data_IF_351496986726
#
_entry.id   IF_351496986726
#
_cell.length_a   1.000
_cell.length_b   1.000
_cell.length_c   1.000
_cell.angle_alpha   90.00
_cell.angle_beta   90.00
_cell.angle_gamma   90.00
#
_symmetry.space_group_name_H-M   'P 1'
#
loop_
_entity.id
_entity.type
_entity.pdbx_description
1 polymer ?
#
# COMPACT_ATOMS: atom_id res chain seq x y z
N UNK A 1 11.76 5.11 26.67
CA UNK A 1 10.39 4.18 27.32
C UNK A 1 10.47 3.00 26.40
N UNK A 2 10.16 1.42 26.90
CA UNK A 2 9.60 0.89 26.08
C UNK A 2 8.07 0.82 25.47
N UNK A 3 7.69 1.16 23.73
CA UNK A 3 6.19 0.81 23.30
C UNK A 3 5.67 -0.35 23.91
N UNK A 4 4.56 -0.27 24.35
CA UNK A 4 3.68 -1.05 24.13
C UNK A 4 3.01 -1.47 23.31
N UNK A 5 3.20 -2.99 22.71
CA UNK A 5 2.69 -3.69 21.88
C UNK A 5 1.95 -3.14 20.60
N UNK A 6 0.81 -2.60 21.73
CA UNK A 6 -0.23 -2.37 21.07
C UNK A 6 -0.35 -0.61 20.58
N UNK A 7 0.87 0.24 21.19
CA UNK A 7 1.07 1.41 20.53
C UNK A 7 2.31 1.11 19.45
N UNK A 8 3.19 0.46 19.06
CA UNK A 8 3.63 -0.58 17.95
C UNK A 8 3.02 -0.45 17.19
N UNK A 9 1.52 -1.53 17.32
CA UNK A 9 0.58 -1.35 16.32
C UNK A 9 -0.16 -0.31 15.52
N UNK A 10 -0.48 0.79 16.63
CA UNK A 10 -0.86 2.23 16.40
C UNK A 10 -0.08 2.98 15.52
N UNK A 11 0.97 3.22 15.95
CA UNK A 11 1.86 4.09 15.24
C UNK A 11 2.38 3.34 13.52
N UNK A 12 2.10 2.10 13.43
CA UNK A 12 2.44 1.52 12.00
C UNK A 12 1.28 1.25 11.61
N UNK A 13 0.48 0.76 11.74
CA UNK A 13 -0.98 1.48 11.35
C UNK A 13 -1.45 2.80 11.16
N UNK A 14 -0.86 3.62 11.48
CA UNK A 14 -1.60 5.19 11.51
C UNK A 14 -0.23 5.60 10.04
N UNK A 15 0.91 5.00 10.14
CA UNK A 15 2.12 5.57 8.91
C UNK A 15 1.70 4.49 7.39
N UNK A 16 1.04 3.43 7.95
CA UNK A 16 0.29 2.77 6.63
C UNK A 16 -0.76 3.87 5.89
N UNK A 17 -1.76 3.60 6.94
CA UNK A 17 -2.86 4.55 6.54
C UNK A 17 -3.12 6.14 6.27
N UNK A 18 -2.04 6.65 6.54
CA UNK A 18 -1.21 7.99 5.91
C UNK A 18 -0.84 7.27 4.32
N UNK A 19 0.45 6.66 4.24
CA UNK A 19 0.96 6.45 2.82
C UNK A 19 -0.23 5.96 2.12
N UNK A 20 -1.03 4.98 2.38
CA UNK A 20 -2.20 4.83 1.66
C UNK A 20 -3.14 6.02 1.10
N UNK A 21 -3.33 6.91 1.91
CA UNK A 21 -4.12 7.99 1.35
C UNK A 21 -3.30 8.46 0.52
N UNK A 22 -1.90 9.13 1.14
CA UNK A 22 -1.42 9.89 0.07
C UNK A 22 -1.52 9.28 -1.45
N UNK A 23 -1.11 8.04 -1.51
CA UNK A 23 -0.80 7.49 -2.83
C UNK A 23 -2.59 7.36 -3.37
N UNK A 24 -3.75 6.94 -2.65
CA UNK A 24 -4.80 7.27 -3.20
C UNK A 24 -5.29 8.66 -4.15
N UNK A 25 -4.97 10.23 -3.30
CA UNK A 25 -5.00 11.18 -3.58
C UNK A 25 -3.86 11.47 -4.72
N UNK A 26 -2.70 10.75 -4.57
CA UNK A 26 -1.64 11.36 -5.47
C UNK A 26 -2.38 10.64 -7.17
N UNK A 27 -3.17 9.44 -6.93
CA UNK A 27 -3.91 8.68 -8.07
C UNK A 27 -5.11 8.91 -8.44
N UNK A 28 -6.00 9.81 -7.82
CA UNK A 28 -6.99 10.25 -7.74
C UNK A 28 -7.57 10.88 -8.83
N UNK A 29 -8.70 10.41 -10.09
CA UNK A 29 -8.89 10.97 -11.13
C UNK A 29 -8.01 10.24 -12.66
N UNK A 30 -7.26 9.69 -11.91
CA UNK A 30 -6.01 9.42 -13.21
C UNK A 30 -6.30 8.12 -13.77
N UNK A 31 -7.33 7.97 -15.16
CA UNK A 31 -7.90 6.35 -15.38
C UNK A 31 -6.82 5.54 -15.88
N UNK A 32 -5.22 5.88 -16.19
CA UNK A 32 -4.36 5.48 -16.76
C UNK A 32 -4.34 4.77 -15.08
N UNK A 33 -4.70 5.14 -13.87
CA UNK A 33 -4.02 4.76 -12.62
C UNK A 33 -4.66 3.60 -11.68
N UNK A 34 -5.54 3.79 -12.73
CA UNK A 34 -7.42 3.15 -11.70
C UNK A 34 -7.14 1.75 -11.40
N UNK A 35 -6.64 0.77 -12.72
CA UNK A 35 -6.29 -0.64 -11.37
C UNK A 35 -5.24 -0.48 -10.13
N UNK A 36 -4.68 0.30 -10.05
CA UNK A 36 -3.03 0.56 -9.19
C UNK A 36 -3.63 1.17 -8.10
N UNK A 37 -5.20 2.16 -8.30
CA UNK A 37 -5.58 2.80 -7.42
C UNK A 37 -6.74 1.81 -6.77
N UNK A 38 -7.47 1.23 -7.24
CA UNK A 38 -7.93 -0.36 -6.75
C UNK A 38 -7.40 -0.98 -5.97
N UNK A 39 -6.35 -1.19 -6.21
CA UNK A 39 -5.72 -2.30 -5.43
C UNK A 39 -5.12 -1.40 -4.04
N UNK A 40 -4.46 -0.06 -4.17
CA UNK A 40 -4.84 0.59 -3.31
C UNK A 40 -5.74 1.06 -2.13
N UNK A 41 -6.98 1.24 -2.38
CA UNK A 41 -8.01 1.00 -2.43
C UNK A 41 -8.57 -0.43 -1.38
N UNK A 42 -8.23 -1.15 -1.81
CA UNK A 42 -8.00 -2.72 -1.13
C UNK A 42 -7.42 -2.87 0.11
N UNK A 43 -6.26 -2.12 0.17
CA UNK A 43 -5.14 -1.93 1.44
C UNK A 43 -5.60 -0.69 2.25
N UNK A 44 -6.33 -0.27 1.81
CA UNK A 44 -7.22 0.58 2.58
C UNK A 44 -8.05 0.46 3.36
N UNK A 45 -9.11 -0.77 2.97
CA UNK A 45 -9.72 -1.55 3.78
C UNK A 45 -9.41 -2.29 4.87
N UNK A 46 -8.52 -3.22 4.31
CA UNK A 46 -7.27 -3.89 5.42
C UNK A 46 -6.71 -3.17 6.18
N UNK A 47 -6.30 -1.77 6.26
CA UNK A 47 -6.00 -1.38 6.68
C UNK A 47 -6.60 -0.78 8.21
N UNK A 48 -8.20 -0.22 7.39
CA UNK A 48 -8.91 -0.08 8.15
C UNK A 48 -9.78 -0.65 9.11
N UNK A 49 -9.95 -2.11 8.61
CA UNK A 49 -9.97 -3.16 9.24
C UNK A 49 -9.13 -3.61 10.72
N UNK A 50 -8.15 -3.53 10.55
CA UNK A 50 -7.46 -3.68 11.18
C UNK A 50 -6.76 -2.52 12.42
N UNK A 51 -7.13 -1.67 12.12
CA UNK A 51 -7.33 -0.36 12.93
C UNK A 51 -8.43 -0.59 14.02
N UNK A 52 -9.79 -1.35 13.72
CA UNK A 52 -11.20 -1.62 14.54
C UNK A 52 -10.66 -2.99 15.21
N UNK A 53 -9.88 -3.57 14.58
CA UNK A 53 -9.16 -4.88 15.50
C UNK A 53 -8.55 -4.09 17.11
N UNK A 54 -7.52 -3.28 16.68
CA UNK A 54 -6.95 -2.48 17.37
C UNK A 54 -7.98 -1.74 18.35
N UNK A 55 -8.42 -1.20 18.09
CA UNK A 55 -10.09 -0.44 18.85
C UNK A 55 -10.91 -1.28 19.90
N UNK A 56 -10.57 -3.31 19.86
CA UNK A 56 -11.16 -3.67 20.49
C UNK A 56 -10.91 -3.58 22.18
N UNK A 57 -9.83 -2.86 22.20
CA UNK A 57 -9.25 -3.04 23.96
C UNK A 57 -9.02 -4.64 23.83
N UNK A 58 -8.54 -5.50 23.17
CA UNK A 58 -7.76 -6.62 23.69
C UNK A 58 -6.50 -6.70 24.42
N UNK A 59 -6.52 -7.92 25.59
CA UNK A 59 -5.32 -7.87 25.83
C UNK A 59 -3.74 -8.16 25.15
N UNK A 60 -2.87 -7.73 25.51
CA UNK A 60 -1.83 -8.17 24.30
C UNK A 60 -1.66 -9.25 23.63
N UNK A 61 -1.87 -9.93 24.28
CA UNK A 61 -1.14 -11.90 23.97
C UNK A 61 -2.57 -11.84 23.06
N UNK A 62 -3.87 -11.49 23.26
CA UNK A 62 -4.89 -11.64 22.33
C UNK A 62 -5.18 -11.09 21.48
N UNK A 63 -4.62 -9.82 21.38
CA UNK A 63 -4.59 -8.62 20.06
C UNK A 63 -3.89 -9.06 19.42
N UNK A 64 -2.45 -9.66 19.47
CA UNK A 64 -1.32 -9.97 18.48
C UNK A 64 -2.34 -10.88 18.03
N UNK A 65 -2.93 -12.10 17.97
CA UNK A 65 -3.24 -13.11 17.72
C UNK A 65 -4.55 -12.70 16.89
N UNK A 66 -5.11 -11.71 17.40
CA UNK A 66 -6.62 -11.40 16.21
C UNK A 66 -5.89 -10.47 15.09
N UNK A 67 -4.68 -9.88 15.67
CA UNK A 67 -3.99 -9.05 14.29
C UNK A 67 -3.57 -10.04 13.49
N UNK A 68 -3.01 -11.02 13.76
CA UNK A 68 -2.22 -11.94 12.71
C UNK A 68 -3.39 -13.03 12.30
N UNK A 69 -4.60 -13.13 12.84
CA UNK A 69 -5.42 -14.16 12.11
C UNK A 69 -6.46 -13.83 11.73
N UNK A 70 -6.48 -12.10 11.71
CA UNK A 70 -7.33 -11.59 10.28
C UNK A 70 -7.75 -11.24 9.22
N UNK A 71 -8.25 -11.86 8.73
CA UNK A 71 -8.38 -11.71 7.20
C UNK A 71 -7.50 -10.48 6.72
N UNK A 72 -7.96 -9.31 7.20
CA UNK A 72 -7.30 -8.09 6.56
C UNK A 72 -5.79 -8.11 7.07
N UNK A 73 -5.23 -9.07 7.63
CA UNK A 73 -3.85 -9.09 7.37
C UNK A 73 -2.97 -10.02 6.73
N UNK A 74 -4.46 -11.15 6.37
CA UNK A 74 -4.00 -12.35 5.13
C UNK A 74 -4.31 -11.16 3.98
N UNK A 75 -5.04 -10.11 3.79
CA UNK A 75 -5.19 -9.78 1.99
C UNK A 75 -4.15 -8.69 2.13
N UNK A 76 -3.56 -8.07 3.36
CA UNK A 76 -2.52 -7.38 3.33
C UNK A 76 -1.09 -7.63 2.89
N UNK A 77 -1.22 -8.91 3.07
CA UNK A 77 0.04 -9.76 2.43
C UNK A 77 -0.07 -10.23 1.15
N UNK A 78 -1.22 -10.54 0.66
CA UNK A 78 -1.70 -10.44 -0.63
C UNK A 78 -1.41 -9.58 -1.69
N UNK A 79 -1.79 -8.54 -1.23
CA UNK A 79 -1.76 -7.29 -1.65
C UNK A 79 0.01 -7.13 -2.10
N UNK A 80 0.77 -6.93 -1.39
CA UNK A 80 1.72 -6.51 -1.18
C UNK A 80 2.96 -7.62 -2.16
N UNK A 81 2.22 -9.04 -1.66
CA UNK A 81 2.70 -9.79 -3.16
C UNK A 81 2.53 -9.52 -4.55
N UNK A 82 1.78 -8.33 -4.46
CA UNK A 82 1.09 -8.00 -5.97
C UNK A 82 1.97 -7.17 -6.57
N UNK A 83 2.56 -6.95 -7.49
CA UNK A 83 3.07 -5.98 -8.37
C UNK A 83 2.07 -5.41 -9.05
N UNK A 84 1.50 -4.70 -8.43
CA UNK A 84 0.20 -4.02 -9.45
C UNK A 84 0.98 -2.72 -10.11
N UNK A 85 1.87 -2.04 -10.15
CA UNK A 85 2.57 -1.18 -10.86
C UNK A 85 3.69 -1.83 -11.82
N UNK A 86 4.00 -2.79 -12.04
CA UNK A 86 4.44 -3.35 -13.34
C UNK A 86 3.68 -3.94 -14.43
N UNK A 87 1.90 -4.38 -14.08
CA UNK A 87 1.21 -4.15 -15.40
C UNK A 87 1.20 -3.09 -16.02
N UNK A 88 1.15 -1.61 -15.46
CA UNK A 88 0.95 -0.46 -15.43
C UNK A 88 2.37 -0.12 -16.32
N UNK A 89 3.21 -0.19 -16.15
CA UNK A 89 4.73 0.11 -16.63
C UNK A 89 4.64 -0.77 -17.59
N UNK A 90 4.09 -2.07 -17.94
CA UNK A 90 4.13 -2.71 -19.20
C UNK A 90 3.45 -1.70 -19.97
N UNK A 91 2.14 -1.14 -20.06
CA UNK A 91 1.51 -0.70 -20.88
C UNK A 91 1.42 0.31 -20.89
N UNK A 92 2.43 1.74 -20.25
CA UNK A 92 3.04 2.80 -20.58
C UNK A 92 4.57 2.67 -21.43
N UNK A 93 5.06 1.59 -21.42
CA UNK A 93 6.30 0.96 -22.15
C UNK A 93 5.73 0.70 -23.64
N UNK A 94 5.01 0.23 -23.74
CA UNK A 94 4.11 -0.07 -25.31
C UNK A 94 3.86 1.04 -25.57
N UNK A 95 2.81 2.19 -24.92
CA UNK A 95 2.32 3.28 -25.68
C UNK A 95 3.61 4.45 -26.01
N UNK A 96 4.65 4.21 -24.83
CA UNK A 96 5.88 4.99 -25.69
C UNK A 96 6.54 4.75 -26.74
N UNK A 97 6.75 3.44 -27.03
CA UNK A 97 7.21 2.66 -28.10
C UNK A 97 6.29 3.38 -29.49
N UNK A 98 5.50 3.71 -29.11
CA UNK A 98 4.28 3.77 -30.17
C UNK A 98 4.05 5.48 -30.61
N UNK A 99 5.13 6.41 -29.33
CA UNK A 99 4.50 7.70 -29.81
C UNK A 99 5.85 8.38 -30.78
N UNK A 100 5.46 8.90 -31.78
CA UNK A 100 7.11 8.91 -32.66
C UNK A 100 7.47 10.80 -31.96
N UNK A 101 6.93 11.11 -30.78
CA UNK A 101 7.22 12.21 -30.01
C UNK A 101 8.44 12.16 -29.07
N UNK A 102 9.38 11.84 -29.16
CA UNK A 102 10.79 12.02 -27.83
C UNK A 102 10.24 12.85 -26.83
N UNK A 103 9.64 14.19 -26.07
CA UNK A 103 9.13 15.11 -25.16
C UNK A 103 8.60 13.93 -24.43
N UNK A 104 6.92 13.79 -25.36
CA UNK A 104 5.99 12.81 -24.96
C UNK A 104 6.41 11.72 -24.08
N UNK A 105 7.69 11.12 -24.67
CA UNK A 105 8.28 9.91 -24.42
C UNK A 105 8.52 10.01 -22.88
N UNK A 106 9.52 10.89 -22.97
CA UNK A 106 10.07 11.52 -21.66
C UNK A 106 9.61 11.51 -20.73
N UNK A 107 7.84 12.02 -20.98
CA UNK A 107 7.44 12.65 -19.94
C UNK A 107 6.39 11.45 -19.41
N UNK A 108 5.89 10.95 -19.82
CA UNK A 108 5.40 9.24 -19.73
C UNK A 108 6.05 8.50 -18.78
N UNK A 109 7.81 8.34 -19.12
CA UNK A 109 8.48 7.92 -18.35
C UNK A 109 8.66 8.07 -17.38
N UNK A 110 8.41 9.68 -17.04
CA UNK A 110 9.52 10.36 -15.70
C UNK A 110 7.66 10.53 -15.12
N UNK A 111 6.56 10.52 -15.28
CA UNK A 111 5.26 10.06 -14.46
C UNK A 111 5.51 8.67 -14.10
N UNK A 112 6.37 7.28 -14.23
CA UNK A 112 5.82 6.04 -14.50
C UNK A 112 6.67 6.18 -13.44
N UNK A 113 7.89 6.34 -13.29
CA UNK A 113 9.53 6.69 -12.18
C UNK A 113 8.16 7.46 -10.94
N UNK A 114 7.54 8.84 -10.86
CA UNK A 114 7.04 8.96 -9.59
C UNK A 114 5.80 8.24 -9.34
N UNK A 115 5.47 6.90 -9.93
CA UNK A 115 4.33 6.61 -9.64
C UNK A 115 5.02 5.21 -9.26
N UNK A 116 6.01 4.71 -9.49
CA UNK A 116 6.48 3.35 -9.04
C UNK A 116 7.15 3.97 -7.36
N UNK A 117 8.04 4.94 -7.47
CA UNK A 117 8.60 5.78 -6.29
C UNK A 117 7.32 5.57 -5.04
N UNK A 118 5.82 6.15 -5.73
CA UNK A 118 5.39 6.70 -4.44
C UNK A 118 4.48 4.96 -4.22
N UNK A 119 4.87 4.35 -5.11
CA UNK A 119 3.81 2.76 -4.62
C UNK A 119 4.65 2.03 -3.78
N UNK A 120 6.03 2.26 -4.43
CA UNK A 120 7.37 1.16 -3.48
C UNK A 120 7.70 2.00 -2.13
N UNK A 121 7.17 2.99 -1.72
CA UNK A 121 7.16 3.56 -0.49
C UNK A 121 6.06 3.10 0.75
N UNK A 122 5.01 2.99 -0.32
CA UNK A 122 3.78 2.45 0.05
C UNK A 122 3.86 0.67 0.87
N UNK A 123 4.73 0.25 -0.53
CA UNK A 123 4.75 -0.91 -0.20
C UNK A 123 5.88 -1.60 1.28
N UNK A 124 7.11 -0.47 1.28
CA UNK A 124 7.44 -0.50 2.69
C UNK A 124 7.03 -0.49 3.41
N UNK A 125 6.10 0.38 3.84
CA UNK A 125 5.23 0.55 4.98
C UNK A 125 4.36 -0.75 5.40
N UNK A 126 3.40 -1.30 4.14
CA UNK A 126 2.82 -2.43 4.24
C UNK A 126 3.70 -3.92 4.71
N UNK A 127 5.11 -3.89 4.18
CA UNK A 127 5.99 -4.63 4.67
C UNK A 127 6.41 -4.78 6.20
N UNK A 128 6.84 -3.57 6.40
CA UNK A 128 7.34 -3.42 7.69
C UNK A 128 5.93 -3.71 8.73
N UNK A 129 5.14 -3.18 8.51
CA UNK A 129 3.78 -4.00 9.37
C UNK A 129 3.57 -5.22 8.94
N UNK A 130 3.62 -6.07 8.37
CA UNK A 130 3.65 -7.45 7.91
C UNK A 130 4.64 -8.26 8.39
N UNK A 131 5.75 -7.73 9.30
CA UNK A 131 7.14 -8.02 9.56
C UNK A 131 6.51 -7.63 11.13
N UNK A 132 6.03 -6.97 11.68
CA UNK A 132 5.08 -7.00 13.10
C UNK A 132 3.98 -7.76 13.61
N UNK A 133 3.30 -8.04 12.33
CA UNK A 133 2.51 -9.16 12.78
C UNK A 133 3.26 -10.47 12.88
N UNK A 134 4.21 -10.66 12.66
CA UNK A 134 5.08 -11.57 12.42
C UNK A 134 5.81 -12.34 13.70
N UNK A 135 6.54 -10.95 14.66
CA UNK A 135 6.80 -10.76 15.25
C UNK A 135 6.22 -11.12 17.00
#
# INVERSE_FOLDING_TARGET
MRQTIKAKHELRLHELKKAVNEFLEFTENLTLLQTVNEKVQEMAQAVDMLQQVLQQGLAANKLVKAMSDSEAAALLDELVDTDAVSELEAYMLSVAGSVENAEVTQFLTEIMDKVEHKYNLLLEKAHAYNALLKD
#
